data_IF_519796315228
#
_entry.id   IF_519796315228
#
_cell.length_a   1.000
_cell.length_b   1.000
_cell.length_c   1.000
_cell.angle_alpha   90.00
_cell.angle_beta   90.00
_cell.angle_gamma   90.00
#
_symmetry.space_group_name_H-M   'P 1'
#
loop_
_entity.id
_entity.type
_entity.pdbx_description
1 polymer ?
#
# COMPACT_ATOMS: atom_id res chain seq x y z
N UNK A 1 28.27 -14.89 -10.80
CA UNK A 1 27.11 -14.41 -11.17
C UNK A 1 26.95 -13.01 -10.89
N UNK A 2 25.48 -12.80 -10.82
CA UNK A 2 24.58 -11.43 -11.17
C UNK A 2 24.64 -10.79 -9.94
N UNK A 3 25.35 -10.89 -9.08
CA UNK A 3 25.44 -10.45 -8.09
C UNK A 3 26.56 -9.56 -7.67
N UNK A 4 26.94 -8.00 -6.66
CA UNK A 4 27.87 -7.43 -6.29
C UNK A 4 28.85 -6.90 -7.62
N UNK A 5 28.37 -6.63 -8.82
CA UNK A 5 29.12 -6.09 -9.74
C UNK A 5 27.96 -4.65 -10.26
N UNK A 6 29.07 -3.67 -11.00
CA UNK A 6 28.09 -2.58 -11.74
C UNK A 6 27.22 -3.25 -12.59
N UNK A 7 26.01 -2.56 -12.76
CA UNK A 7 24.41 -3.15 -13.41
C UNK A 7 24.24 -5.08 -13.34
N UNK A 8 24.63 -5.15 -11.98
CA UNK A 8 24.07 -6.56 -11.54
C UNK A 8 23.54 -6.42 -10.70
N UNK A 9 22.60 -7.37 -9.88
CA UNK A 9 22.03 -7.39 -8.98
C UNK A 9 20.50 -7.94 -8.94
N UNK A 10 19.93 -7.67 -7.50
CA UNK A 10 18.71 -7.93 -7.05
C UNK A 10 18.01 -6.30 -6.95
N UNK A 11 17.10 -6.15 -7.23
CA UNK A 11 16.47 -4.45 -7.04
C UNK A 11 14.93 -5.06 -7.41
N UNK A 12 14.20 -5.29 -6.13
CA UNK A 12 13.07 -5.05 -5.87
C UNK A 12 12.41 -3.76 -6.50
N UNK A 13 11.68 -3.59 -7.70
CA UNK A 13 11.17 -2.31 -7.88
C UNK A 13 9.91 -1.95 -6.67
N UNK A 14 10.10 -1.01 -6.27
CA UNK A 14 9.18 -0.62 -5.13
C UNK A 14 7.99 0.69 -6.06
N UNK A 15 6.65 0.61 -5.22
CA UNK A 15 5.41 0.84 -5.83
C UNK A 15 5.55 2.52 -5.70
N UNK A 16 5.21 2.64 -4.35
CA UNK A 16 5.20 4.03 -3.87
C UNK A 16 6.42 4.55 -3.97
N UNK A 17 6.42 6.29 -4.16
CA UNK A 17 7.63 7.27 -4.17
C UNK A 17 8.64 6.78 -2.78
N UNK A 18 8.16 6.85 -1.83
CA UNK A 18 8.61 7.16 -0.41
C UNK A 18 8.72 5.81 0.39
N UNK A 19 8.27 4.64 -0.09
CA UNK A 19 7.69 3.15 0.94
C UNK A 19 9.62 2.73 1.06
N UNK A 20 10.28 2.96 0.86
CA UNK A 20 11.91 3.11 0.76
C UNK A 20 12.25 3.42 2.35
N UNK A 21 11.70 4.49 2.23
CA UNK A 21 11.98 6.40 3.26
C UNK A 21 11.03 5.71 4.38
N UNK A 22 10.01 5.51 4.42
CA UNK A 22 8.84 5.26 5.76
C UNK A 22 9.30 3.76 6.24
N UNK A 23 9.81 2.89 5.89
CA UNK A 23 10.79 1.95 6.45
C UNK A 23 12.25 2.28 7.11
N UNK A 24 12.72 3.13 6.67
CA UNK A 24 13.92 3.78 6.93
C UNK A 24 13.97 4.52 8.22
N UNK A 25 12.68 5.08 8.46
CA UNK A 25 12.18 5.72 9.57
C UNK A 25 11.62 5.00 10.68
N UNK A 26 11.33 3.83 10.34
CA UNK A 26 11.19 3.17 11.75
C UNK A 26 9.45 2.39 11.79
N UNK A 27 8.78 3.40 10.18
CA UNK A 27 7.34 3.00 10.38
C UNK A 27 7.17 1.43 9.87
N UNK A 28 7.38 0.38 11.20
CA UNK A 28 7.47 -0.72 10.64
C UNK A 28 6.85 -1.38 12.03
N UNK A 29 6.24 -2.34 12.10
CA UNK A 29 5.66 -3.38 13.38
C UNK A 29 6.97 -3.53 14.49
N UNK A 30 7.51 -3.72 14.11
CA UNK A 30 8.87 -3.89 15.10
C UNK A 30 10.16 -3.08 14.34
N UNK A 31 10.99 -2.47 15.42
CA UNK A 31 11.71 -1.13 15.26
C UNK A 31 12.95 -2.26 14.68
N UNK A 32 14.18 -1.52 13.85
CA UNK A 32 15.34 -1.65 14.03
C UNK A 32 15.89 -1.84 14.97
N UNK A 33 16.78 -2.53 15.60
CA UNK A 33 17.87 -2.61 16.37
C UNK A 33 18.63 -1.33 16.43
N UNK A 34 19.14 -0.63 15.34
CA UNK A 34 19.84 0.29 15.38
C UNK A 34 19.43 1.82 15.90
N UNK A 35 18.06 1.68 15.04
CA UNK A 35 16.84 2.64 15.10
C UNK A 35 16.63 2.82 16.51
N UNK A 36 16.28 1.30 17.18
CA UNK A 36 15.45 1.62 18.71
C UNK A 36 16.87 1.86 19.69
N UNK A 37 17.93 1.62 19.54
CA UNK A 37 19.17 2.12 20.30
C UNK A 37 19.04 3.38 20.75
N UNK A 38 19.19 4.17 19.13
CA UNK A 38 19.40 5.69 19.05
C UNK A 38 18.51 6.23 19.65
N UNK A 39 16.83 5.78 19.76
CA UNK A 39 16.07 6.46 20.23
C UNK A 39 15.46 6.15 21.93
N UNK A 40 16.44 5.37 22.22
CA UNK A 40 16.54 4.96 23.99
C UNK A 40 17.48 5.58 24.28
N UNK A 41 18.54 6.03 23.28
CA UNK A 41 20.23 6.82 23.59
C UNK A 41 19.65 8.48 23.82
N UNK A 42 19.31 8.60 22.82
CA UNK A 42 18.60 10.73 22.26
C UNK A 42 17.76 10.80 23.20
N UNK A 43 16.98 10.27 23.57
CA UNK A 43 14.91 9.80 24.04
C UNK A 43 14.19 9.64 25.36
N UNK A 44 15.21 8.65 25.65
CA UNK A 44 14.79 7.33 26.76
C UNK A 44 13.60 6.97 26.31
N UNK A 45 13.13 6.57 25.35
CA UNK A 45 11.65 6.04 24.60
C UNK A 45 11.96 4.59 25.07
N UNK A 46 11.19 3.59 26.06
CA UNK A 46 10.69 2.45 26.28
C UNK A 46 10.39 1.72 25.02
N UNK A 47 11.62 0.80 24.45
CA UNK A 47 10.88 0.10 23.25
C UNK A 47 10.65 -1.35 23.88
N UNK A 48 8.69 -1.76 23.14
CA UNK A 48 8.30 -2.83 23.47
C UNK A 48 8.76 -3.96 23.02
N UNK A 49 9.14 -4.99 24.14
CA UNK A 49 8.77 -6.08 24.00
C UNK A 49 9.08 -6.98 23.03
N UNK A 50 7.30 -6.72 22.29
CA UNK A 50 7.00 -7.52 21.27
C UNK A 50 6.72 -6.58 20.19
N UNK A 51 6.57 -6.85 18.84
CA UNK A 51 6.17 -5.76 17.76
C UNK A 51 5.28 -5.90 17.82
N UNK A 52 4.42 -4.63 17.20
CA UNK A 52 3.56 -3.96 16.71
C UNK A 52 2.29 -5.51 16.03
N UNK A 53 0.82 -4.97 15.26
CA UNK A 53 0.54 -5.26 14.38
C UNK A 53 1.06 -5.08 12.76
N UNK A 54 1.07 -5.78 12.24
CA UNK A 54 0.92 -5.29 10.93
C UNK A 54 -0.50 -5.01 9.99
N UNK A 55 -0.54 -4.58 9.10
CA UNK A 55 -1.78 -4.21 8.51
C UNK A 55 -2.69 -4.62 8.36
N UNK A 56 -2.55 -6.45 8.04
CA UNK A 56 -3.92 -7.11 8.13
C UNK A 56 -4.24 -7.25 9.88
N UNK A 57 -3.17 -7.73 10.50
CA UNK A 57 -3.39 -8.09 11.88
C UNK A 57 -4.37 -7.21 12.46
N UNK A 58 -4.20 -5.82 12.10
CA UNK A 58 -4.18 -4.66 12.38
C UNK A 58 -6.01 -4.74 12.19
N UNK A 59 -6.64 -4.93 10.81
CA UNK A 59 -7.82 -5.37 10.28
C UNK A 59 -8.23 -6.45 11.10
N UNK A 60 -8.23 -7.23 11.24
CA UNK A 60 -8.43 -8.70 12.03
C UNK A 60 -9.29 -8.55 13.26
N UNK A 61 -7.70 -7.27 13.89
CA UNK A 61 -7.80 -6.67 15.38
C UNK A 61 -9.15 -5.86 15.49
N UNK A 62 -9.36 -4.74 14.24
CA UNK A 62 -10.82 -3.82 14.26
C UNK A 62 -11.98 -4.66 14.08
N UNK A 63 -11.84 -6.04 12.92
CA UNK A 63 -12.96 -6.99 12.87
C UNK A 63 -13.42 -7.54 14.18
N UNK A 64 -12.08 -7.62 15.15
CA UNK A 64 -13.13 -8.42 16.66
C UNK A 64 -13.10 -7.41 17.60
N UNK A 65 -13.27 -6.43 17.19
CA UNK A 65 -13.36 -4.85 18.35
C UNK A 65 -12.49 -4.63 19.02
N UNK A 66 -10.85 -5.37 18.83
CA UNK A 66 -9.92 -4.67 19.82
C UNK A 66 -9.52 -3.17 19.50
N UNK A 67 -9.82 -3.00 18.42
CA UNK A 67 -8.96 -1.78 18.08
C UNK A 67 -10.03 -0.51 18.45
N UNK A 68 -9.46 0.51 19.70
CA UNK A 68 -10.11 1.53 20.54
C UNK A 68 -10.27 2.92 19.24
N UNK A 69 -9.00 3.14 18.67
CA UNK A 69 -8.90 4.11 17.58
C UNK A 69 -7.86 3.83 17.11
N UNK A 70 -7.92 4.35 15.65
CA UNK A 70 -6.92 4.12 14.74
C UNK A 70 -6.60 5.49 14.17
N UNK A 71 -5.37 5.89 13.87
CA UNK A 71 -4.59 6.83 13.18
C UNK A 71 -4.40 6.46 11.66
N UNK A 72 -4.79 7.03 10.71
CA UNK A 72 -4.98 6.93 9.10
C UNK A 72 -4.20 7.69 8.33
N UNK A 73 -3.05 7.74 7.87
CA UNK A 73 -2.04 8.54 7.35
C UNK A 73 -1.67 8.64 6.05
N UNK A 74 -2.59 9.33 5.67
CA UNK A 74 -2.14 9.85 3.70
C UNK A 74 -2.23 8.65 2.73
N UNK A 75 -3.45 7.63 3.50
CA UNK A 75 -3.93 6.04 2.42
C UNK A 75 -5.15 6.03 2.27
N UNK A 76 -5.66 4.92 1.83
CA UNK A 76 -6.79 4.32 1.44
C UNK A 76 -7.04 2.93 1.94
N UNK A 77 -6.87 2.93 3.42
CA UNK A 77 -6.86 1.53 4.09
C UNK A 77 -7.71 0.58 3.51
N UNK A 78 -9.43 0.89 3.65
CA UNK A 78 -10.46 0.22 2.97
C UNK A 78 -10.62 -0.01 1.55
N UNK A 79 -10.08 0.85 0.98
CA UNK A 79 -10.07 0.62 -0.84
C UNK A 79 -8.57 -0.26 -0.91
N UNK A 80 -7.58 -0.52 -0.24
CA UNK A 80 -6.38 -1.31 -0.76
C UNK A 80 -6.94 -2.89 0.35
N UNK A 81 -7.62 -3.12 0.95
CA UNK A 81 -7.47 -4.60 1.77
C UNK A 81 -8.53 -5.40 0.52
N UNK A 82 -8.20 -6.38 1.15
CA UNK A 82 -9.26 -7.60 0.28
C UNK A 82 -10.65 -7.68 1.04
N UNK A 83 -11.48 -8.28 0.00
CA UNK A 83 -12.49 -8.55 0.83
C UNK A 83 -13.25 -6.58 1.31
N UNK A 84 -13.75 -6.20 0.43
CA UNK A 84 -14.56 -4.77 0.86
C UNK A 84 -15.53 -4.67 1.39
N UNK A 85 -16.37 -6.07 1.55
CA UNK A 85 -17.41 -5.96 2.41
C UNK A 85 -16.70 -5.99 4.02
N UNK A 86 -15.86 -7.26 4.11
CA UNK A 86 -15.24 -7.17 5.74
C UNK A 86 -14.51 -5.73 5.99
N UNK A 87 -13.80 -6.03 5.08
CA UNK A 87 -12.79 -4.66 5.44
C UNK A 87 -13.62 -2.92 5.90
N UNK A 88 -14.80 -2.68 5.30
CA UNK A 88 -15.81 -1.93 5.94
C UNK A 88 -16.71 -2.30 7.17
N UNK A 89 -17.01 -3.29 7.43
CA UNK A 89 -17.33 -4.04 8.48
C UNK A 89 -16.47 -3.88 9.82
N UNK A 90 -15.17 -4.35 9.27
CA UNK A 90 -14.28 -3.84 10.46
C UNK A 90 -13.83 -2.79 10.76
N UNK A 91 -13.54 -1.97 9.66
CA UNK A 91 -13.16 -0.39 10.17
C UNK A 91 -14.35 0.12 10.64
N UNK A 92 -15.58 -0.08 10.65
CA UNK A 92 -16.79 0.70 11.51
C UNK A 92 -17.33 0.22 12.49
N UNK A 93 -16.15 -1.15 13.16
CA UNK A 93 -16.36 -1.48 14.61
C UNK A 93 -15.36 -0.81 15.53
N UNK A 94 -14.09 0.34 14.70
CA UNK A 94 -13.15 1.18 15.60
C UNK A 94 -14.19 2.09 16.18
N UNK A 95 -13.98 2.32 17.65
CA UNK A 95 -15.05 3.65 18.39
C UNK A 95 -14.31 4.97 17.68
N UNK A 96 -13.18 5.59 17.05
CA UNK A 96 -12.84 6.71 16.72
C UNK A 96 -11.40 6.05 15.49
N UNK A 97 -11.64 6.66 14.54
CA UNK A 97 -10.77 6.75 12.99
C UNK A 97 -10.63 8.28 13.03
N UNK A 98 -9.05 8.48 12.93
CA UNK A 98 -9.03 9.91 12.68
C UNK A 98 -7.80 9.58 10.88
N UNK A 99 -8.46 10.41 10.05
CA UNK A 99 -7.57 10.16 9.17
C UNK A 99 -7.17 11.35 8.72
N UNK A 100 -5.63 11.52 8.57
CA UNK A 100 -4.71 12.53 8.17
C UNK A 100 -4.88 12.50 6.76
N UNK A 101 -5.48 13.50 5.78
CA UNK A 101 -5.50 13.01 4.13
C UNK A 101 -5.62 14.40 3.87
N UNK A 102 -5.09 14.54 2.34
CA UNK A 102 -4.86 15.53 1.20
C UNK A 102 -6.05 15.19 0.53
N UNK A 103 -6.72 14.42 0.47
CA UNK A 103 -8.00 14.55 -0.35
C UNK A 103 -9.11 13.45 0.33
N UNK A 104 -10.46 13.52 -0.16
CA UNK A 104 -11.59 12.72 0.24
C UNK A 104 -11.33 11.47 -0.66
N UNK A 105 -11.42 10.71 -0.19
CA UNK A 105 -10.99 9.18 -0.86
C UNK A 105 -12.30 8.27 -0.38
N UNK A 106 -12.42 6.54 -1.09
CA UNK A 106 -13.48 5.72 -0.72
C UNK A 106 -13.48 5.66 0.75
N UNK A 107 -12.21 5.08 1.35
CA UNK A 107 -12.22 5.23 2.67
C UNK A 107 -12.79 6.36 4.15
N UNK A 108 -13.10 7.59 3.88
CA UNK A 108 -13.64 8.65 4.25
C UNK A 108 -15.20 8.08 4.52
N UNK A 109 -15.60 7.30 3.50
CA UNK A 109 -17.19 7.27 3.29
C UNK A 109 -17.26 5.90 3.93
N UNK A 110 -16.79 4.46 3.13
CA UNK A 110 -17.39 2.89 3.60
C UNK A 110 -15.97 2.78 4.46
N UNK A 111 -15.11 3.53 4.84
CA UNK A 111 -13.98 2.15 5.94
C UNK A 111 -13.88 3.69 7.13
N UNK A 112 -15.20 3.78 7.19
CA UNK A 112 -15.47 5.15 8.61
C UNK A 112 -15.23 4.20 9.94
N UNK A 113 -14.87 4.34 10.83
CA UNK A 113 -15.03 4.52 12.10
C UNK A 113 -16.79 4.55 12.90
N UNK A 114 -16.71 4.77 13.78
CA UNK A 114 -18.15 5.12 14.45
C UNK A 114 -18.44 6.59 14.99
N UNK A 115 -16.81 6.81 14.73
CA UNK A 115 -16.78 8.64 15.29
C UNK A 115 -15.70 8.54 14.32
N UNK A 116 -15.67 9.56 13.26
CA UNK A 116 -14.58 9.58 12.25
C UNK A 116 -14.32 11.54 12.43
N UNK A 117 -12.95 11.41 12.46
CA UNK A 117 -12.77 12.79 12.32
C UNK A 117 -11.25 13.04 10.83
N UNK A 118 -11.51 14.29 9.85
CA UNK A 118 -11.00 13.66 9.07
C UNK A 118 -9.90 15.48 9.27
N UNK A 119 -8.73 15.40 9.39
CA UNK A 119 -7.74 16.45 9.08
C UNK A 119 -7.10 16.74 7.92
N UNK A 120 -7.66 17.64 7.33
CA UNK A 120 -7.07 17.90 5.69
C UNK A 120 -5.73 18.60 5.91
N UNK A 121 -4.70 18.15 5.26
CA UNK A 121 -3.14 18.52 5.52
C UNK A 121 -2.98 18.67 4.03
N UNK A 122 -1.77 19.77 3.77
CA UNK A 122 -1.49 20.09 2.42
C UNK A 122 -0.72 18.89 2.11
N UNK A 123 -0.95 18.89 0.88
CA UNK A 123 0.18 17.97 -0.52
C UNK A 123 1.29 18.23 -0.64
N UNK A 124 1.95 17.68 -1.05
CA UNK A 124 3.25 17.75 -1.23
C UNK A 124 3.96 19.00 -1.58
N UNK A 125 2.84 19.29 -3.00
CA UNK A 125 3.51 20.84 -4.19
C UNK A 125 2.92 21.31 -3.12
N UNK A 126 1.87 21.31 -2.34
CA UNK A 126 1.44 22.41 -1.56
C UNK A 126 2.18 23.12 0.01
N UNK A 127 3.01 22.02 0.16
CA UNK A 127 3.56 22.30 1.41
C UNK A 127 4.68 23.42 1.30
N UNK A 128 4.41 24.32 2.51
CA UNK A 128 5.69 25.52 2.21
C UNK A 128 7.04 25.47 2.76
N UNK A 129 7.38 24.29 3.27
CA UNK A 129 8.60 23.36 4.20
C UNK A 129 8.88 22.37 3.03
N UNK A 130 10.73 22.39 2.52
CA UNK A 130 11.43 21.58 2.19
C UNK A 130 10.83 20.20 2.39
N UNK A 131 10.84 18.98 1.61
CA UNK A 131 10.61 18.08 2.13
C UNK A 131 11.62 16.86 1.52
N UNK A 132 12.07 15.49 2.09
CA UNK A 132 12.98 14.80 1.39
C UNK A 132 12.10 13.37 1.41
N UNK A 133 12.24 12.52 0.32
CA UNK A 133 12.44 11.50 0.02
C UNK A 133 13.20 9.89 -0.10
N UNK A 134 13.01 9.31 0.22
CA UNK A 134 14.18 8.14 -0.45
C UNK A 134 13.54 7.71 -1.75
N UNK A 135 14.01 7.21 -2.53
CA UNK A 135 13.58 6.29 -3.58
C UNK A 135 13.75 5.44 -3.91
N UNK A 136 13.15 4.19 -4.34
CA UNK A 136 13.52 3.30 -4.42
C UNK A 136 15.28 2.36 -4.87
N UNK A 137 15.56 3.46 -5.48
CA UNK A 137 17.31 3.39 -6.03
C UNK A 137 18.32 3.41 -4.23
N UNK A 138 17.72 3.84 -3.21
CA UNK A 138 18.28 4.31 -1.88
C UNK A 138 18.72 5.69 -2.08
N UNK A 139 18.13 6.44 -2.66
CA UNK A 139 18.85 7.66 -3.50
C UNK A 139 17.83 9.02 -2.32
N UNK A 140 18.02 9.58 -1.61
CA UNK A 140 17.80 10.84 -0.71
C UNK A 140 17.97 12.23 -1.59
N UNK A 141 16.25 12.43 -1.79
CA UNK A 141 16.23 13.45 -2.61
C UNK A 141 15.50 15.14 -1.54
N UNK A 142 15.83 16.29 -2.21
CA UNK A 142 14.94 17.30 -1.44
C UNK A 142 14.52 18.09 -3.01
N UNK A 143 12.82 18.24 -2.30
CA UNK A 143 12.22 18.89 -2.81
C UNK A 143 12.06 20.02 -1.78
N UNK A 144 11.79 21.26 -2.58
CA UNK A 144 11.52 22.56 -2.41
C UNK A 144 10.68 22.83 -1.16
N UNK A 145 9.26 22.20 -1.10
CA UNK A 145 8.06 22.61 -1.23
C UNK A 145 7.31 22.89 -2.33
N UNK A 146 6.16 23.31 -2.36
CA UNK A 146 5.31 24.55 -3.01
C UNK A 146 4.77 25.59 -2.41
N UNK A 147 3.49 25.57 -3.21
CA UNK A 147 2.47 27.24 -2.64
C UNK A 147 1.15 26.15 -1.80
N UNK A 148 0.85 26.85 -1.35
CA UNK A 148 -0.60 25.82 -0.65
C UNK A 148 -1.55 26.85 -1.81
N UNK A 149 -3.00 26.01 -2.14
CA UNK A 149 -3.94 26.35 -3.20
C UNK A 149 -4.89 27.17 -2.51
N UNK A 150 -4.94 27.39 -1.56
CA UNK A 150 -5.58 29.24 -1.28
C UNK A 150 -4.53 29.17 0.13
N UNK A 151 -4.72 30.73 0.78
CA UNK A 151 -4.38 31.25 2.07
C UNK A 151 -5.60 30.67 2.73
N UNK A 152 -5.51 29.35 4.10
CA UNK A 152 -6.41 28.63 4.78
C UNK A 152 -5.88 28.49 5.78
N UNK A 153 -7.29 27.38 6.39
CA UNK A 153 -6.62 26.92 7.92
C UNK A 153 -5.79 25.36 7.88
N UNK A 154 -5.88 25.28 7.02
CA UNK A 154 -4.73 23.56 6.42
C UNK A 154 -3.46 23.72 6.86
N UNK A 155 -2.66 22.88 7.63
CA UNK A 155 -1.28 23.08 8.01
C UNK A 155 -0.23 21.52 7.38
N UNK A 156 0.85 21.33 7.25
CA UNK A 156 1.02 20.35 6.94
C UNK A 156 1.10 18.82 7.90
N UNK A 157 0.96 18.22 7.20
CA UNK A 157 1.09 16.65 8.05
C UNK A 157 1.83 16.81 9.24
N UNK A 158 3.04 17.25 8.88
CA UNK A 158 4.16 16.89 10.41
C UNK A 158 3.49 18.01 11.59
N UNK A 159 3.19 19.43 11.14
CA UNK A 159 2.15 19.99 11.86
C UNK A 159 0.83 19.76 13.02
N UNK A 160 0.21 18.93 12.13
CA UNK A 160 -0.81 18.22 12.44
C UNK A 160 -0.48 17.31 13.81
N UNK A 161 0.36 16.14 13.15
CA UNK A 161 0.91 15.50 13.82
C UNK A 161 1.66 15.58 15.43
N UNK A 162 2.39 16.74 15.10
CA UNK A 162 3.27 17.63 16.45
C UNK A 162 1.92 17.86 17.37
N UNK A 163 1.65 19.15 16.63
CA UNK A 163 -0.08 19.21 17.60
C UNK A 163 -0.98 18.35 18.28
N UNK A 164 -1.42 16.96 17.37
CA UNK A 164 -1.88 15.87 18.29
C UNK A 164 -1.28 15.59 19.15
N UNK A 165 0.41 15.00 19.23
CA UNK A 165 1.38 14.53 19.87
C UNK A 165 1.76 15.79 21.02
N UNK A 166 1.42 17.04 20.97
CA UNK A 166 1.97 17.72 22.39
C UNK A 166 0.52 17.50 23.24
N UNK A 167 -0.30 17.54 22.52
CA UNK A 167 -1.85 17.75 23.20
C UNK A 167 -2.17 16.21 23.81
N UNK A 168 -1.82 15.28 23.90
CA UNK A 168 -1.90 13.63 24.16
C UNK A 168 -0.54 13.50 25.00
N UNK A 169 0.50 13.50 24.77
CA UNK A 169 1.44 13.12 25.24
C UNK A 169 2.10 13.77 26.76
N UNK A 170 2.54 13.16 27.63
CA UNK A 170 3.30 14.07 28.69
C UNK A 170 4.43 15.23 27.83
N UNK A 171 4.31 16.34 28.84
CA UNK A 171 5.54 17.35 28.66
C UNK A 171 6.92 17.01 29.05
N UNK A 172 7.40 17.64 28.13
CA UNK A 172 9.01 17.59 28.44
C UNK A 172 9.85 16.55 27.60
N UNK A 173 9.41 15.47 27.10
CA UNK A 173 10.22 15.05 26.22
C UNK A 173 10.44 15.14 25.12
N UNK A 174 10.00 15.54 24.31
CA UNK A 174 10.25 16.09 22.96
C UNK A 174 9.99 17.51 23.02
N UNK A 175 10.39 18.87 22.44
CA UNK A 175 10.15 19.80 21.64
C UNK A 175 9.10 19.73 20.77
N UNK A 176 7.69 19.47 20.51
CA UNK A 176 7.28 19.02 19.57
C UNK A 176 6.75 20.62 18.52
N UNK A 177 6.89 21.61 19.49
CA UNK A 177 6.64 23.00 18.39
C UNK A 177 7.99 22.88 17.68
N UNK A 178 8.95 22.75 18.11
CA UNK A 178 10.41 22.78 17.12
C UNK A 178 10.22 21.76 16.52
N UNK A 179 9.52 20.39 16.52
CA UNK A 179 9.81 19.34 15.52
C UNK A 179 8.67 19.38 14.35
N UNK A 180 8.10 20.75 14.46
CA UNK A 180 7.28 21.63 12.98
C UNK A 180 7.99 21.80 12.52
N UNK A 181 8.93 21.90 12.28
CA UNK A 181 9.76 22.40 11.08
C UNK A 181 10.39 21.08 10.68
N UNK A 182 10.65 21.12 9.28
CA UNK A 182 11.09 19.69 8.17
C UNK A 182 12.73 20.26 8.77
N UNK A 183 13.28 21.65 8.38
CA UNK A 183 14.51 21.10 8.66
C UNK A 183 15.28 20.87 10.03
N UNK A 184 14.58 21.36 11.14
CA UNK A 184 14.51 20.29 12.50
C UNK A 184 14.68 18.89 12.52
N UNK A 185 13.66 18.62 11.99
CA UNK A 185 12.67 17.03 11.79
C UNK A 185 13.93 16.61 10.77
N UNK A 186 14.90 16.71 9.93
CA UNK A 186 15.89 16.07 9.18
C UNK A 186 17.24 15.73 10.24
N UNK A 187 17.26 17.11 10.97
CA UNK A 187 18.67 17.50 11.71
C UNK A 187 18.36 15.83 12.81
N UNK A 188 17.07 15.67 13.62
CA UNK A 188 16.72 14.76 14.31
C UNK A 188 16.64 13.74 13.48
N UNK A 189 16.58 13.22 12.70
CA UNK A 189 16.60 12.48 11.30
C UNK A 189 17.80 11.75 11.39
N UNK A 190 19.03 12.72 10.74
CA UNK A 190 20.17 12.34 10.85
C UNK A 190 20.98 11.75 11.76
N UNK A 191 20.23 11.74 13.13
CA UNK A 191 21.27 11.37 14.12
C UNK A 191 20.59 10.08 14.46
N UNK A 192 19.25 9.94 14.49
CA UNK A 192 18.50 8.65 14.35
C UNK A 192 18.72 7.45 13.02
N UNK A 193 18.41 7.96 12.13
CA UNK A 193 18.43 6.88 11.15
C UNK A 193 20.18 6.37 10.40
N UNK A 194 20.06 5.36 10.76
CA UNK A 194 21.38 4.69 9.89
C UNK A 194 21.48 5.07 8.35
N UNK A 195 22.58 5.54 7.97
CA UNK A 195 23.00 6.31 6.65
C UNK A 195 22.37 7.65 6.44
N UNK A 196 21.35 8.29 7.06
CA UNK A 196 20.85 9.41 7.23
C UNK A 196 21.46 10.36 7.42
N UNK A 197 23.08 10.66 7.78
CA UNK A 197 23.76 11.97 8.47
C UNK A 197 23.95 12.75 7.85
N UNK A 198 23.69 12.59 6.15
CA UNK A 198 24.02 13.76 5.26
C UNK A 198 22.44 14.90 5.33
N UNK A 199 21.42 13.88 5.43
CA UNK A 199 20.11 14.25 5.74
C UNK A 199 20.05 15.84 6.48
N UNK A 200 20.61 16.10 7.78
CA UNK A 200 21.17 17.07 8.69
C UNK A 200 21.31 18.33 7.94
N UNK A 201 22.57 18.26 7.11
CA UNK A 201 22.73 19.19 6.56
C UNK A 201 22.13 19.77 4.74
N UNK A 202 21.26 18.54 4.73
CA UNK A 202 20.84 18.76 3.09
C UNK A 202 20.09 20.23 2.52
N UNK A 203 19.54 21.21 4.00
CA UNK A 203 18.62 22.36 3.62
C UNK A 203 20.03 23.16 3.34
N UNK A 204 21.16 23.23 3.57
CA UNK A 204 22.53 24.05 3.65
C UNK A 204 23.06 23.90 2.35
N UNK A 205 23.84 22.45 2.17
CA UNK A 205 24.42 22.08 1.02
C UNK A 205 23.58 21.71 -0.36
N UNK A 206 22.26 21.39 -0.39
CA UNK A 206 21.44 20.88 -1.08
C UNK A 206 21.95 19.56 -2.19
N UNK A 207 22.73 18.88 -1.25
CA UNK A 207 23.42 17.57 -1.54
C UNK A 207 22.64 16.50 -1.84
N UNK A 208 21.99 16.12 -2.20
CA UNK A 208 21.22 14.77 -2.66
C UNK A 208 22.09 13.37 -2.22
N UNK A 209 21.81 12.17 -2.00
CA UNK A 209 22.95 11.24 -1.80
C UNK A 209 22.35 9.86 -1.63
N UNK A 210 22.94 9.03 -1.94
CA UNK A 210 22.73 7.61 -2.32
C UNK A 210 22.90 7.22 -0.46
N UNK A 211 22.14 6.66 0.19
CA UNK A 211 22.24 5.80 1.51
C UNK A 211 23.22 4.65 1.50
N UNK A 212 24.19 4.78 2.28
CA UNK A 212 25.17 4.22 2.48
C UNK A 212 25.02 2.74 2.90
N UNK A 213 25.77 1.68 2.42
CA UNK A 213 25.33 0.40 2.45
C UNK A 213 24.36 -0.60 2.17
N UNK A 214 23.80 0.40 1.13
CA UNK A 214 22.59 -0.27 0.45
C UNK A 214 23.13 -0.89 -0.69
N UNK A 215 23.50 -0.43 -1.46
CA UNK A 215 24.08 -0.98 -2.70
C UNK A 215 25.87 -1.35 -2.40
N UNK A 216 25.67 -2.51 -2.94
CA UNK A 216 27.22 -3.56 -2.94
C UNK A 216 27.69 -3.70 -4.75
N UNK A 217 28.89 -3.21 -4.75
CA UNK A 217 29.76 -3.24 -5.75
C UNK A 217 31.11 -4.51 -5.22
N UNK A 218 30.21 -5.38 -4.27
CA UNK A 218 31.10 -6.82 -4.17
C UNK A 218 29.95 -8.02 -3.81
N UNK A 219 30.40 -8.72 -3.90
CA UNK A 219 29.47 -10.33 -2.99
C UNK A 219 29.46 -10.05 -1.66
N UNK A 220 29.47 -9.15 -0.67
CA UNK A 220 28.71 -9.43 0.50
C UNK A 220 27.70 -9.67 0.95
N UNK A 221 27.48 -10.56 1.82
CA UNK A 221 26.09 -10.90 2.27
C UNK A 221 26.07 -10.89 3.74
N UNK A 222 24.73 -9.79 4.58
CA UNK A 222 24.24 -9.68 5.45
C UNK A 222 24.17 -11.16 6.33
N UNK A 223 24.71 -12.14 6.15
CA UNK A 223 24.26 -13.23 6.48
C UNK A 223 25.72 -13.43 7.93
N UNK A 224 25.66 -14.20 8.67
CA UNK A 224 26.52 -14.50 9.87
C UNK A 224 27.63 -15.13 9.63
N UNK A 225 27.87 -15.92 8.40
CA UNK A 225 29.00 -16.30 7.91
C UNK A 225 29.50 -15.80 6.39
N UNK A 226 28.85 -14.60 6.10
CA UNK A 226 28.84 -13.67 5.10
C UNK A 226 28.77 -14.45 3.79
N UNK A 227 28.26 -15.59 3.54
CA UNK A 227 27.76 -16.46 2.44
C UNK A 227 26.11 -16.26 1.86
N UNK A 228 25.78 -16.00 0.17
CA UNK A 228 24.46 -16.41 0.04
C UNK A 228 24.13 -17.51 0.96
N UNK A 229 22.69 -17.47 0.73
CA UNK A 229 21.60 -19.10 0.91
C UNK A 229 20.79 -19.40 0.18
N UNK A 230 21.38 -20.39 -1.15
CA UNK A 230 20.39 -20.91 -1.56
C UNK A 230 19.32 -21.78 -0.97
N UNK A 231 18.40 -21.80 -1.74
CA UNK A 231 17.05 -22.39 -1.73
C UNK A 231 16.12 -22.69 -2.13
N UNK A 232 15.53 -23.78 -2.57
CA UNK A 232 14.92 -24.95 -3.54
C UNK A 232 13.15 -24.55 -3.35
N UNK A 233 12.67 -23.60 -4.29
CA UNK A 233 11.55 -22.93 -4.28
C UNK A 233 10.38 -23.83 -5.47
N UNK A 234 9.49 -24.62 -4.68
CA UNK A 234 8.81 -25.65 -5.58
C UNK A 234 8.03 -24.84 -6.16
N UNK A 235 7.59 -25.25 -7.57
CA UNK A 235 6.56 -24.77 -8.50
C UNK A 235 5.09 -25.20 -7.33
N UNK A 236 4.56 -23.57 -7.32
CA UNK A 236 2.99 -24.00 -6.82
C UNK A 236 2.36 -24.73 -7.65
N UNK A 237 1.42 -25.71 -7.53
CA UNK A 237 0.51 -26.58 -8.28
C UNK A 237 -0.60 -25.63 -8.20
N UNK A 238 -1.17 -24.67 -8.04
CA UNK A 238 -2.00 -23.65 -8.48
C UNK A 238 -2.45 -23.65 -9.94
N UNK A 239 -3.60 -24.69 -10.20
CA UNK A 239 -4.22 -24.66 -11.06
C UNK A 239 -5.93 -24.66 -11.22
N UNK A 240 -6.86 -23.42 -11.31
CA UNK A 240 -8.20 -23.53 -11.34
C UNK A 240 -8.91 -24.76 -11.64
N UNK A 241 -9.84 -25.71 -11.35
CA UNK A 241 -10.58 -26.38 -11.76
C UNK A 241 -11.02 -25.94 -13.20
N UNK A 242 -11.86 -27.16 -13.96
CA UNK A 242 -12.04 -26.60 -15.17
C UNK A 242 -13.86 -25.92 -15.27
N UNK A 243 -13.63 -24.53 -16.17
CA UNK A 243 -14.63 -23.93 -15.61
C UNK A 243 -14.19 -22.85 -15.01
N UNK A 244 -13.16 -22.85 -13.98
CA UNK A 244 -12.79 -21.72 -13.32
C UNK A 244 -11.45 -20.86 -13.87
N UNK A 245 -11.40 -19.78 -13.43
CA UNK A 245 -10.42 -19.27 -14.03
C UNK A 245 -9.14 -18.62 -13.07
N UNK A 246 -8.03 -17.88 -13.58
CA UNK A 246 -7.27 -17.40 -12.34
C UNK A 246 -7.20 -15.77 -12.55
N UNK A 247 -7.76 -15.01 -11.84
CA UNK A 247 -8.24 -13.98 -12.03
C UNK A 247 -6.80 -13.00 -11.19
N UNK A 248 -6.33 -12.01 -11.72
CA UNK A 248 -5.25 -10.56 -10.92
C UNK A 248 -6.02 -9.89 -11.21
N UNK A 249 -5.89 -9.28 -10.15
CA UNK A 249 -5.86 -7.75 -10.05
C UNK A 249 -4.63 -6.65 -10.88
N UNK A 250 -4.67 -5.57 -11.48
CA UNK A 250 -4.30 -4.48 -11.87
C UNK A 250 -4.20 -3.24 -11.55
N UNK A 251 -3.26 -2.28 -12.23
CA UNK A 251 -3.46 -1.04 -12.42
C UNK A 251 -3.34 -0.55 -13.76
N UNK A 252 -4.06 0.40 -14.10
CA UNK A 252 -4.17 1.56 -15.50
C UNK A 252 -2.70 2.28 -15.07
N UNK A 253 -2.22 2.81 -16.26
CA UNK A 253 -1.14 4.09 -16.34
C UNK A 253 -1.52 5.32 -15.69
N UNK A 254 -3.14 5.61 -15.74
CA UNK A 254 -3.97 6.68 -15.25
C UNK A 254 -4.39 6.57 -14.16
N UNK A 255 -3.68 5.60 -13.10
CA UNK A 255 -3.91 5.21 -11.63
C UNK A 255 -2.60 5.21 -10.82
N UNK A 256 -3.13 5.93 -9.77
CA UNK A 256 -1.85 5.61 -8.31
C UNK A 256 -2.10 5.30 -7.57
N UNK A 257 -1.42 4.07 -7.03
CA UNK A 257 -2.11 3.16 -6.64
C UNK A 257 -3.65 2.86 -6.23
N UNK A 258 -4.62 3.51 -4.93
CA UNK A 258 -6.17 3.52 -4.95
C UNK A 258 -6.55 4.62 -5.66
N UNK A 259 -6.24 5.37 -5.75
CA UNK A 259 -6.48 6.46 -6.32
C UNK A 259 -6.44 6.77 -8.32
N UNK A 260 -7.41 6.91 -8.40
CA UNK A 260 -8.12 6.59 -10.14
C UNK A 260 -8.17 8.03 -10.26
N UNK A 261 -7.19 8.29 -11.46
CA UNK A 261 -6.85 9.94 -11.70
C UNK A 261 -7.48 9.85 -13.12
N UNK A 262 -7.83 8.57 -14.10
CA UNK A 262 -8.69 8.03 -15.57
C UNK A 262 -9.39 6.59 -15.43
N UNK A 263 -10.14 6.87 -16.32
CA UNK A 263 -10.92 5.86 -16.43
C UNK A 263 -10.53 5.12 -17.72
N UNK A 264 -10.05 5.28 -18.45
CA UNK A 264 -9.68 4.84 -19.69
C UNK A 264 -7.78 4.14 -19.13
N UNK A 265 -7.63 3.15 -19.74
CA UNK A 265 -6.32 2.69 -19.61
C UNK A 265 -5.76 2.29 -21.43
N UNK A 266 -5.25 3.03 -21.59
CA UNK A 266 -4.30 3.41 -23.34
C UNK A 266 -3.93 1.98 -23.45
N UNK A 267 -3.15 0.81 -22.56
CA UNK A 267 -2.21 0.15 -22.86
C UNK A 267 -3.24 -0.82 -23.25
N UNK A 268 -4.84 -1.06 -22.66
CA UNK A 268 -5.18 -2.24 -22.76
C UNK A 268 -6.56 -1.94 -23.94
N UNK A 269 -7.08 -0.79 -24.42
CA UNK A 269 -7.84 0.03 -24.93
C UNK A 269 -9.33 -0.24 -24.26
N UNK A 270 -8.59 0.04 -23.05
CA UNK A 270 -10.34 -0.10 -21.97
C UNK A 270 -10.76 1.33 -22.00
N UNK A 271 -12.33 1.70 -21.98
CA UNK A 271 -12.59 3.06 -21.86
C UNK A 271 -13.32 3.21 -20.30
N UNK A 272 -12.98 2.19 -20.10
CA UNK A 272 -13.65 1.83 -18.69
C UNK A 272 -13.15 1.54 -17.80
N UNK A 273 -13.36 1.07 -16.48
CA UNK A 273 -12.82 0.13 -15.32
C UNK A 273 -13.39 -0.83 -14.72
N UNK A 274 -14.89 -0.59 -14.61
CA UNK A 274 -15.65 -1.87 -14.69
C UNK A 274 -15.89 -3.09 -15.36
N UNK A 275 -14.49 -3.43 -15.88
CA UNK A 275 -14.84 -4.72 -16.70
C UNK A 275 -13.80 -5.41 -16.02
N UNK A 276 -14.38 -6.89 -16.58
CA UNK A 276 -13.25 -8.22 -16.41
C UNK A 276 -12.32 -8.27 -17.70
N UNK A 277 -11.44 -8.20 -18.28
CA UNK A 277 -10.52 -8.86 -19.35
C UNK A 277 -10.40 -10.04 -19.46
N UNK A 278 -10.72 -10.64 -20.33
CA UNK A 278 -10.61 -12.04 -20.62
C UNK A 278 -9.81 -12.69 -22.31
N UNK A 279 -9.25 -13.64 -22.53
CA UNK A 279 -8.89 -13.61 -24.13
C UNK A 279 -9.82 -14.31 -24.83
N UNK A 280 -10.17 -14.09 -26.16
CA UNK A 280 -11.05 -14.08 -27.25
C UNK A 280 -11.75 -15.65 -27.40
N UNK A 281 -10.46 -16.64 -26.70
CA UNK A 281 -10.73 -17.82 -27.07
C UNK A 281 -11.71 -18.06 -25.96
N UNK A 282 -11.07 -18.11 -24.56
CA UNK A 282 -12.33 -17.97 -23.69
C UNK A 282 -14.02 -17.75 -23.55
N UNK A 283 -13.78 -16.31 -24.09
CA UNK A 283 -14.69 -15.49 -24.38
C UNK A 283 -15.63 -15.84 -25.80
N UNK A 284 -15.05 -16.87 -26.76
CA UNK A 284 -16.01 -17.98 -27.52
C UNK A 284 -16.34 -18.57 -27.32
N UNK A 285 -16.06 -19.75 -26.10
CA UNK A 285 -16.06 -21.00 -25.62
C UNK A 285 -17.34 -20.33 -24.74
N UNK A 286 -17.52 -19.54 -24.55
CA UNK A 286 -18.77 -18.71 -23.64
C UNK A 286 -19.74 -18.16 -24.09
N UNK A 287 -19.88 -18.20 -25.56
CA UNK A 287 -20.57 -17.40 -25.90
C UNK A 287 -20.67 -15.77 -25.72
N UNK A 288 -19.22 -15.02 -25.22
CA UNK A 288 -19.35 -13.59 -24.66
C UNK A 288 -18.76 -13.02 -25.75
N UNK A 289 -19.36 -11.97 -26.00
CA UNK A 289 -18.49 -10.90 -26.92
C UNK A 289 -18.43 -9.40 -26.19
N UNK A 290 -17.36 -8.90 -26.80
CA UNK A 290 -17.16 -7.51 -26.24
C UNK A 290 -17.92 -6.37 -25.66
N UNK A 291 -18.10 -6.09 -24.31
CA UNK A 291 -18.95 -5.24 -24.02
C UNK A 291 -20.23 -5.52 -23.21
N UNK A 292 -20.30 -6.94 -23.58
CA UNK A 292 -21.59 -8.02 -22.63
C UNK A 292 -21.13 -8.04 -21.48
N UNK A 293 -22.55 -7.70 -20.82
CA UNK A 293 -22.86 -7.85 -19.08
C UNK A 293 -22.50 -9.45 -18.11
N UNK A 294 -21.66 -9.61 -17.50
CA UNK A 294 -21.14 -10.74 -16.85
C UNK A 294 -20.82 -10.45 -15.66
N UNK A 295 -20.60 -11.13 -14.82
CA UNK A 295 -21.22 -11.66 -13.06
C UNK A 295 -19.54 -12.47 -13.54
N UNK A 296 -18.45 -11.82 -12.34
CA UNK A 296 -17.13 -12.49 -11.85
C UNK A 296 -17.54 -12.75 -10.36
N UNK A 297 -17.56 -13.99 -10.18
CA UNK A 297 -17.60 -14.50 -8.47
C UNK A 297 -16.38 -15.19 -8.07
N UNK A 298 -16.19 -14.87 -6.65
CA UNK A 298 -14.82 -15.74 -6.20
C UNK A 298 -15.98 -15.80 -5.10
N UNK A 299 -14.62 -16.75 -3.75
CA UNK A 299 -15.35 -16.52 -2.40
C UNK A 299 -15.42 -15.79 -1.56
N UNK A 300 -14.98 -14.66 -1.97
CA UNK A 300 -14.97 -13.11 -1.56
C UNK A 300 -16.35 -12.32 -1.93
N UNK A 301 -16.86 -12.65 -3.05
CA UNK A 301 -18.12 -11.52 -3.12
C UNK A 301 -17.98 -11.68 -4.71
N UNK A 302 -19.08 -11.12 -5.71
CA UNK A 302 -19.23 -10.80 -6.87
C UNK A 302 -19.62 -9.41 -7.32
N UNK A 303 -18.92 -9.10 -8.46
CA UNK A 303 -19.08 -8.10 -8.84
C UNK A 303 -19.93 -8.42 -10.78
N UNK A 304 -20.63 -7.88 -11.33
CA UNK A 304 -21.54 -7.57 -12.10
C UNK A 304 -20.30 -6.17 -13.18
N UNK A 305 -20.22 -6.98 -14.29
CA UNK A 305 -18.87 -5.86 -14.81
C UNK A 305 -19.02 -6.16 -16.28
N UNK A 306 -18.17 -5.20 -17.47
CA UNK A 306 -18.46 -5.49 -18.75
C UNK A 306 -17.28 -6.52 -19.03
N UNK A 307 -17.86 -7.49 -20.01
CA UNK A 307 -16.19 -8.23 -20.97
C UNK A 307 -15.61 -7.66 -21.97
N UNK A 308 -14.34 -7.54 -21.88
CA UNK A 308 -13.30 -6.86 -22.30
C UNK A 308 -12.50 -7.74 -22.77
N UNK A 309 -12.45 -8.15 -24.12
CA UNK A 309 -11.90 -9.01 -24.98
C UNK A 309 -10.62 -8.21 -25.28
N UNK A 310 -9.52 -8.76 -24.71
CA UNK A 310 -7.68 -8.27 -24.70
C UNK A 310 -7.20 -9.53 -24.75
N UNK A 311 -5.32 -9.07 -25.12
CA UNK A 311 -4.24 -10.19 -25.39
C UNK A 311 -3.53 -10.87 -23.99
N UNK A 312 -4.87 -11.63 -23.13
CA UNK A 312 -4.55 -12.23 -22.08
C UNK A 312 -4.65 -14.10 -22.42
N UNK A 313 -3.64 -14.30 -21.87
CA UNK A 313 -3.54 -16.51 -22.08
C UNK A 313 -4.83 -16.61 -21.24
N UNK A 314 -5.37 -17.53 -22.46
CA UNK A 314 -6.54 -18.11 -21.86
C UNK A 314 -6.52 -19.25 -20.43
N UNK A 315 -7.39 -19.17 -20.06
CA UNK A 315 -8.06 -19.42 -18.52
C UNK A 315 -7.55 -18.57 -17.07
N UNK A 316 -7.16 -17.28 -17.95
CA UNK A 316 -6.72 -16.18 -16.82
C UNK A 316 -7.95 -14.79 -17.17
N UNK A 317 -8.33 -14.21 -15.72
CA UNK A 317 -8.91 -12.98 -16.00
C UNK A 317 -8.03 -11.96 -15.23
N UNK A 318 -8.55 -10.24 -15.68
CA UNK A 318 -8.26 -9.53 -14.79
C UNK A 318 -9.02 -8.49 -15.13
N UNK A 319 -8.89 -7.54 -13.89
CA UNK A 319 -9.48 -7.02 -13.36
C UNK A 319 -8.98 -5.37 -12.51
N UNK A 320 -9.55 -4.28 -12.67
CA UNK A 320 -8.76 -3.24 -12.03
C UNK A 320 -8.61 -3.01 -10.68
N UNK A 321 -7.64 -3.04 -9.72
CA UNK A 321 -7.67 -1.90 -8.79
C UNK A 321 -7.93 -0.81 -8.33
N UNK A 322 -8.76 -0.42 -7.14
CA UNK A 322 -8.93 -1.25 -6.43
C UNK A 322 -10.09 -1.72 -6.18
N UNK A 323 -11.44 -2.03 -7.68
CA UNK A 323 -12.24 -2.30 -7.25
C UNK A 323 -12.82 -3.95 -7.36
N UNK A 324 -11.79 -4.08 -7.80
CA UNK A 324 -11.51 -6.00 -7.79
C UNK A 324 -10.90 -6.49 -5.97
N UNK A 325 -10.55 -5.35 -5.64
CA UNK A 325 -10.40 -6.25 -4.19
C UNK A 325 -11.49 -6.48 -3.64
N UNK A 326 -12.73 -6.14 -4.20
CA UNK A 326 -14.36 -6.74 -3.72
C UNK A 326 -14.27 -8.19 -3.89
N UNK A 327 -13.25 -9.09 -4.65
CA UNK A 327 -13.50 -10.29 -5.20
C UNK A 327 -11.62 -11.24 -4.96
N UNK A 328 -11.22 -10.59 -3.76
CA UNK A 328 -9.70 -10.91 -3.54
C UNK A 328 -10.06 -11.39 -2.57
N UNK A 329 -9.81 -12.74 -2.18
CA UNK A 329 -10.22 -13.00 -0.37
C UNK A 329 -8.99 -12.87 0.27
N UNK A 330 -9.48 -12.95 1.95
CA UNK A 330 -8.61 -12.97 2.72
C UNK A 330 -7.36 -13.54 2.81
N UNK A 331 -7.13 -14.96 2.34
CA UNK A 331 -6.18 -15.93 2.75
C UNK A 331 -4.84 -14.54 1.90
N UNK A 332 -4.26 -15.57 2.84
CA UNK A 332 -2.49 -14.94 3.43
C UNK A 332 -1.70 -15.70 2.81
N UNK A 333 -0.48 -15.52 1.93
CA UNK A 333 0.72 -15.87 2.50
C UNK A 333 1.27 -15.90 3.44
N UNK A 334 1.64 -17.49 3.84
CA UNK A 334 1.70 -17.78 5.34
C UNK A 334 3.19 -17.07 5.47
N UNK A 335 4.15 -16.51 4.83
CA UNK A 335 5.44 -16.24 5.30
C UNK A 335 5.42 -13.75 5.20
N UNK A 336 4.89 -13.78 4.31
CA UNK A 336 4.87 -12.51 3.74
C UNK A 336 3.48 -11.67 4.37
N UNK A 337 2.71 -12.78 5.27
CA UNK A 337 1.30 -11.80 5.26
C UNK A 337 0.41 -11.11 4.52
N UNK A 338 0.65 -11.10 3.20
CA UNK A 338 0.18 -10.63 2.32
C UNK A 338 -0.91 -11.18 1.31
N UNK A 339 -2.02 -10.48 1.24
CA UNK A 339 -3.32 -11.03 0.07
C UNK A 339 -2.99 -11.57 -0.92
N UNK A 340 -3.39 -13.07 -1.67
CA UNK A 340 -3.03 -13.44 -3.43
C UNK A 340 -4.22 -12.69 -4.57
N UNK A 341 -3.75 -11.10 -4.68
CA UNK A 341 -4.28 -10.33 -5.37
C UNK A 341 -3.86 -10.73 -7.31
N UNK A 342 -2.96 -11.26 -6.88
CA UNK A 342 -2.30 -12.06 -8.57
C UNK A 342 -2.76 -13.43 -8.87
N UNK A 343 -3.35 -13.98 -7.96
CA UNK A 343 -3.86 -15.52 -8.18
C UNK A 343 -5.04 -16.06 -7.06
N UNK A 344 -6.11 -15.29 -8.09
CA UNK A 344 -7.58 -15.69 -7.17
C UNK A 344 -8.53 -16.39 -7.60
N UNK A 345 -9.22 -17.45 -7.61
CA UNK A 345 -9.89 -18.65 -8.27
C UNK A 345 -10.96 -17.54 -8.03
N UNK A 346 -11.77 -17.25 -9.24
CA UNK A 346 -12.86 -16.79 -9.93
C UNK A 346 -13.45 -17.40 -11.23
N UNK A 347 -15.03 -17.46 -11.30
CA UNK A 347 -15.90 -18.47 -12.17
C UNK A 347 -16.48 -16.55 -12.57
N UNK A 348 -16.81 -16.96 -13.98
CA UNK A 348 -17.93 -15.99 -14.81
C UNK A 348 -19.07 -16.43 -15.46
N UNK A 349 -19.46 -15.66 -15.77
CA UNK A 349 -21.09 -16.03 -16.00
C UNK A 349 -21.89 -14.75 -17.25
N UNK A 350 -22.31 -14.91 -18.08
CA UNK A 350 -23.22 -13.47 -18.57
C UNK A 350 -24.22 -13.42 -17.49
N UNK A 351 -24.58 -12.60 -17.97
CA UNK A 351 -25.49 -12.15 -16.76
C UNK A 351 -26.88 -12.02 -16.97
N UNK A 352 -27.37 -12.54 -18.55
CA UNK A 352 -28.58 -13.25 -19.34
C UNK A 352 -28.40 -15.18 -19.27
N UNK A 353 -27.52 -15.55 -17.86
CA UNK A 353 -27.39 -16.37 -18.26
C UNK A 353 -28.82 -17.54 -17.37
N UNK A 354 -28.97 -18.95 -17.14
CA UNK A 354 -29.85 -20.13 -17.47
C UNK A 354 -30.15 -20.10 -15.61
N UNK A 355 -31.06 -20.79 -15.47
CA UNK A 355 -31.50 -21.31 -14.07
C UNK A 355 -30.35 -21.87 -13.52
N UNK A 356 -29.68 -22.76 -14.19
CA UNK A 356 -28.46 -23.68 -13.30
C UNK A 356 -27.10 -22.57 -13.27
N UNK A 357 -26.70 -21.52 -14.00
CA UNK A 357 -25.99 -20.39 -13.89
C UNK A 357 -26.19 -19.71 -12.81
N UNK A 358 -27.51 -19.71 -12.32
CA UNK A 358 -27.97 -19.10 -10.97
C UNK A 358 -27.90 -19.76 -9.63
N UNK A 359 -28.03 -20.88 -10.07
CA UNK A 359 -27.45 -22.09 -8.85
C UNK A 359 -26.36 -22.06 -8.75
N UNK A 360 -25.83 -22.35 -9.76
CA UNK A 360 -24.29 -22.21 -9.56
C UNK A 360 -23.50 -20.90 -9.03
N UNK A 361 -23.76 -20.12 -8.99
CA UNK A 361 -23.86 -18.43 -8.70
C UNK A 361 -23.77 -18.44 -6.97
N UNK A 362 -25.57 -18.83 -6.78
CA UNK A 362 -25.61 -19.41 -5.45
C UNK A 362 -24.70 -20.15 -4.45
N UNK A 363 -24.51 -20.73 -5.20
CA UNK A 363 -23.05 -21.81 -4.31
C UNK A 363 -22.11 -21.19 -3.97
N UNK A 364 -21.17 -20.20 -5.03
CA UNK A 364 -19.83 -19.70 -4.28
C UNK A 364 -20.13 -18.40 -3.49
N UNK A 365 -21.39 -18.32 -2.58
CA UNK A 365 -21.50 -17.06 -1.96
C UNK A 365 -21.52 -17.38 -0.06
#
# INVERSE_FOLDING_TARGET
>A
GWLGSPGAGLLPIRGHSNVQGVGSCGMTPGLKQAFAARMVELYGITIPERPGQDTYASMVAAAEGHVGAAVLLGGNLFASNPDRRWAADALRRVRCTIAITTKLNEGHIHGRGRTTLLLPVLARDEEVQATTQESMFNFVRLSDGGTPPSAGEMRSEVEVIAALAERILPPGRFDWLALRSHRRLREEMAKVVPGYAPVGEIDQTRREFHVGGRTFHAPRFATADGRARFHVTPLPAFAPEPGAFRLMTLRSEGQFNTVVYEEEDLYRGNRRRDVVMMAAEDAAGRGIAEGDRVVVATEAGRLEVSAAIVGLRPGNLAMYYPEANALVPRALDARSKTPAFKSVVARLWPVAATSEDREALASVG
#
